data_IF_718682088963
#
_entry.id   IF_718682088963
#
_cell.length_a   1.000
_cell.length_b   1.000
_cell.length_c   1.000
_cell.angle_alpha   90.00
_cell.angle_beta   90.00
_cell.angle_gamma   90.00
#
_symmetry.space_group_name_H-M   'P 1'
#
loop_
_entity.id
_entity.type
_entity.pdbx_description
1 polymer ?
#
# COMPACT_ATOMS: atom_id res chain seq x y z
N UNK A 1 17.92 21.36 -22.76
CA UNK A 1 16.56 20.79 -22.52
C UNK A 1 14.86 21.80 -22.39
N UNK A 2 14.20 21.25 -22.51
CA UNK A 2 13.13 21.29 -22.37
C UNK A 2 12.78 21.13 -20.92
N UNK A 3 12.32 22.31 -20.33
CA UNK A 3 12.01 22.14 -18.94
C UNK A 3 10.62 21.08 -19.05
N UNK A 4 10.94 20.06 -18.60
CA UNK A 4 9.40 18.98 -17.80
C UNK A 4 8.29 20.29 -17.43
N UNK A 5 7.06 20.02 -17.74
CA UNK A 5 5.96 20.81 -18.07
C UNK A 5 5.86 20.52 -16.22
N UNK A 6 5.48 21.58 -15.62
CA UNK A 6 4.82 21.44 -14.10
C UNK A 6 3.60 20.73 -14.41
N UNK A 7 4.05 19.54 -13.08
CA UNK A 7 2.21 18.61 -13.05
C UNK A 7 1.61 19.00 -12.55
N UNK A 8 0.51 18.76 -12.80
CA UNK A 8 -0.71 19.46 -12.04
C UNK A 8 -1.32 18.36 -11.16
N UNK A 9 -1.40 18.73 -9.78
CA UNK A 9 -1.84 18.03 -8.94
C UNK A 9 -3.33 17.69 -8.83
N UNK A 10 -3.72 16.80 -8.71
CA UNK A 10 -5.09 16.50 -8.72
C UNK A 10 -5.86 15.76 -7.82
N UNK A 11 -5.25 15.23 -6.77
CA UNK A 11 -5.83 14.88 -5.79
C UNK A 11 -4.67 15.03 -3.92
N UNK A 12 -5.17 15.64 -3.04
CA UNK A 12 -4.20 15.79 -2.22
C UNK A 12 -4.15 14.44 -1.67
N UNK A 13 -4.32 13.34 -1.53
CA UNK A 13 -4.36 11.93 -1.02
C UNK A 13 -5.13 11.07 -2.81
N UNK A 14 -4.02 10.12 -2.51
CA UNK A 14 -4.25 9.02 -3.62
C UNK A 14 -3.85 7.43 -2.69
N UNK A 15 -5.33 7.41 -2.73
CA UNK A 15 -4.98 6.07 -2.16
C UNK A 15 -4.91 4.86 -2.93
N UNK A 16 -3.97 3.72 -3.41
CA UNK A 16 -4.31 2.95 -3.93
C UNK A 16 -3.78 1.32 -3.34
N UNK A 17 -5.65 0.57 -3.56
CA UNK A 17 -5.24 -0.62 -2.83
C UNK A 17 -4.73 -1.66 -4.07
N UNK A 18 -3.93 -2.53 -3.73
CA UNK A 18 -3.88 -3.51 -4.85
C UNK A 18 -3.74 -5.00 -4.33
N UNK A 19 -3.68 -6.23 -5.06
CA UNK A 19 -4.41 -7.19 -4.32
C UNK A 19 -4.81 -7.96 -5.57
N UNK A 20 -5.17 -9.72 -5.08
CA UNK A 20 -6.18 -10.46 -5.85
C UNK A 20 -7.25 -11.22 -4.86
N UNK A 21 -8.56 -10.40 -5.05
CA UNK A 21 -9.83 -10.65 -4.49
C UNK A 21 -10.44 -11.34 -4.97
N UNK A 22 -9.78 -12.85 -5.46
CA UNK A 22 -10.35 -14.20 -5.26
C UNK A 22 -9.08 -14.90 -4.67
N UNK A 23 -8.55 -14.07 -3.59
CA UNK A 23 -6.82 -14.65 -2.94
C UNK A 23 -7.53 -14.51 -1.56
N UNK A 24 -8.79 -14.38 -1.06
CA UNK A 24 -9.19 -14.40 0.62
C UNK A 24 -8.23 -12.65 1.24
N UNK A 25 -7.08 -12.83 1.84
CA UNK A 25 -6.40 -11.91 2.51
C UNK A 25 -5.69 -11.02 1.31
N UNK A 26 -5.48 -11.66 0.50
CA UNK A 26 -4.92 -11.12 -0.77
C UNK A 26 -6.10 -9.83 -1.24
N UNK A 27 -6.36 -9.93 -1.12
CA UNK A 27 -8.01 -9.09 -1.50
C UNK A 27 -8.28 -8.20 -0.65
N UNK A 28 -7.57 -8.15 0.60
CA UNK A 28 -7.68 -6.73 1.32
C UNK A 28 -7.07 -5.24 1.68
N UNK A 29 -6.54 -5.50 0.31
CA UNK A 29 -5.75 -3.64 -0.37
C UNK A 29 -6.90 -3.06 -0.74
N UNK A 30 -7.30 -3.97 -1.51
CA UNK A 30 -8.35 -3.41 -2.89
C UNK A 30 -9.75 -3.10 -2.22
N UNK A 31 -10.10 -4.13 -1.24
CA UNK A 31 -11.21 -3.45 -0.26
C UNK A 31 -11.34 -2.41 0.69
N UNK A 32 -9.88 -1.98 1.12
CA UNK A 32 -9.59 -0.85 2.20
C UNK A 32 -9.55 0.18 1.04
N UNK A 33 -9.06 0.67 -0.50
CA UNK A 33 -9.54 1.81 -1.12
C UNK A 33 -11.19 1.34 -1.42
N UNK A 34 -11.85 0.34 -1.99
CA UNK A 34 -13.44 0.37 -2.36
C UNK A 34 -13.92 1.20 -0.73
N UNK A 35 -13.28 1.09 0.26
CA UNK A 35 -14.57 1.24 1.28
C UNK A 35 -14.07 3.15 1.62
N UNK A 36 -12.98 3.29 1.49
CA UNK A 36 -12.16 4.80 1.40
C UNK A 36 -13.44 5.54 0.03
N UNK A 37 -13.10 4.94 -0.97
CA UNK A 37 -13.81 5.37 -2.10
C UNK A 37 -15.54 5.95 -1.48
N UNK A 38 -16.11 4.83 -1.09
CA UNK A 38 -17.29 5.21 -0.30
C UNK A 38 -18.08 6.37 0.83
N UNK A 39 -16.76 6.70 1.06
CA UNK A 39 -16.74 7.64 2.66
C UNK A 39 -16.49 8.93 1.73
N UNK A 40 -16.56 8.74 0.17
CA UNK A 40 -16.89 10.28 -0.02
C UNK A 40 -15.67 11.86 0.15
N UNK A 41 -14.41 11.19 0.78
CA UNK A 41 -13.83 12.42 1.19
C UNK A 41 -13.26 13.13 0.60
N UNK A 42 -13.30 14.71 0.77
CA UNK A 42 -12.84 15.65 -0.10
C UNK A 42 -11.13 15.88 -0.36
N UNK A 43 -10.62 16.04 -1.27
CA UNK A 43 -9.36 16.06 -1.74
C UNK A 43 -8.79 14.41 -1.94
N UNK A 44 -9.51 13.54 -1.83
CA UNK A 44 -8.96 11.65 -1.83
C UNK A 44 -9.92 11.23 -3.09
N UNK A 45 -8.70 10.70 -3.86
CA UNK A 45 -9.05 9.97 -4.61
C UNK A 45 -8.68 8.30 -4.59
N UNK A 46 -9.09 6.92 -5.19
CA UNK A 46 -8.72 5.82 -4.72
C UNK A 46 -8.64 5.15 -6.57
N UNK A 47 -7.64 4.30 -6.33
CA UNK A 47 -7.84 3.58 -7.02
C UNK A 47 -7.85 1.52 -6.77
N UNK A 48 -7.77 1.16 -7.22
CA UNK A 48 -7.99 -0.50 -7.06
C UNK A 48 -7.74 -1.26 -8.34
N UNK A 49 -6.37 -2.26 -8.06
CA UNK A 49 -5.70 -2.89 -9.39
C UNK A 49 -5.55 -4.50 -8.38
N UNK A 50 -5.23 -5.36 -8.92
CA UNK A 50 -4.91 -6.39 -8.79
C UNK A 50 -3.44 -6.18 -8.43
N UNK A 51 -2.42 -5.60 -9.51
CA UNK A 51 -1.08 -5.99 -9.01
C UNK A 51 -0.55 -3.97 -9.79
N UNK A 52 0.43 -3.75 -9.45
CA UNK A 52 1.13 -2.32 -9.87
C UNK A 52 1.50 -2.29 -10.81
N UNK A 53 1.24 -1.87 -12.02
CA UNK A 53 1.88 -1.37 -13.52
C UNK A 53 2.02 -0.29 -13.73
N UNK A 54 2.85 0.10 -14.69
CA UNK A 54 3.90 1.60 -14.97
C UNK A 54 2.94 2.39 -15.11
N UNK A 55 1.60 2.25 -15.57
CA UNK A 55 0.70 3.36 -15.70
C UNK A 55 0.42 3.73 -14.61
N UNK A 56 0.12 3.49 -13.64
CA UNK A 56 -0.20 3.96 -11.79
C UNK A 56 0.75 5.48 -11.69
N UNK A 57 2.31 5.12 -12.56
CA UNK A 57 3.20 6.56 -12.55
C UNK A 57 2.69 7.80 -12.73
N UNK A 58 1.88 8.16 -13.78
CA UNK A 58 0.80 8.95 -14.06
C UNK A 58 0.00 9.40 -13.16
N UNK A 59 -1.04 8.86 -12.33
CA UNK A 59 -2.05 9.68 -10.98
C UNK A 59 -1.03 9.80 -9.92
N UNK A 60 -0.42 8.55 -9.68
CA UNK A 60 1.13 9.07 -8.22
C UNK A 60 1.57 10.35 -8.53
N UNK A 61 2.00 10.27 -9.65
CA UNK A 61 2.24 11.88 -9.75
C UNK A 61 1.28 12.92 -9.64
N UNK A 62 0.23 13.00 -9.92
CA UNK A 62 -0.80 13.91 -9.87
C UNK A 62 -1.53 13.93 -8.71
N UNK A 63 -0.58 13.17 -7.61
CA UNK A 63 -0.75 13.27 -6.07
C UNK A 63 -0.05 13.97 -5.35
N UNK A 64 -0.26 14.82 -3.91
CA UNK A 64 0.31 15.55 -3.38
C UNK A 64 1.09 14.61 -2.45
N UNK A 65 0.17 13.25 -2.01
CA UNK A 65 0.11 12.17 -1.24
C UNK A 65 -0.07 11.00 -1.52
N UNK A 66 0.45 10.02 -1.28
CA UNK A 66 -0.28 8.51 -2.27
C UNK A 66 0.29 7.71 -0.89
N UNK A 67 -0.75 6.49 -0.47
CA UNK A 67 -1.00 5.49 0.39
C UNK A 67 -1.14 4.05 -0.30
N UNK A 68 -0.03 3.36 -0.39
CA UNK A 68 -0.71 2.24 -0.99
C UNK A 68 -0.61 0.74 0.08
N UNK A 69 -2.12 0.14 0.16
CA UNK A 69 -2.42 -0.47 0.42
C UNK A 69 -2.45 -1.87 0.33
N UNK A 70 -2.00 -2.54 1.00
CA UNK A 70 -1.49 -4.21 0.46
C UNK A 70 -1.58 -5.29 1.62
N UNK A 71 -1.59 -6.37 1.10
CA UNK A 71 -1.64 -7.53 2.26
C UNK A 71 -0.34 -8.19 2.99
N UNK A 72 0.15 -8.33 4.16
CA UNK A 72 1.76 -9.06 3.82
C UNK A 72 1.41 -10.19 4.92
N UNK A 73 2.18 -11.52 4.51
CA UNK A 73 2.50 -12.38 5.11
C UNK A 73 3.42 -12.25 6.22
N UNK A 74 3.09 -12.23 7.61
CA UNK A 74 4.09 -12.47 8.73
C UNK A 74 5.19 -13.75 8.25
N UNK A 75 6.20 -13.16 7.76
CA UNK A 75 7.69 -14.63 7.83
C UNK A 75 8.68 -14.32 9.36
N UNK A 76 7.91 -14.21 10.45
CA UNK A 76 8.79 -13.98 11.48
C UNK A 76 9.39 -12.70 11.24
N UNK A 77 10.49 -11.95 12.24
CA UNK A 77 10.53 -10.65 11.95
C UNK A 77 10.82 -9.87 11.36
N UNK A 78 10.68 -10.13 9.68
CA UNK A 78 10.22 -9.47 8.23
C UNK A 78 9.17 -9.72 8.09
N UNK A 79 8.43 -8.73 7.39
CA UNK A 79 7.26 -8.81 6.97
C UNK A 79 7.50 -8.83 5.69
N UNK A 80 7.06 -9.80 4.64
CA UNK A 80 7.59 -9.74 3.47
C UNK A 80 5.81 -9.65 2.64
N UNK A 81 6.20 -8.85 1.81
CA UNK A 81 4.81 -8.30 0.94
C UNK A 81 5.09 -9.36 -0.26
N UNK A 82 4.04 -9.95 -0.58
CA UNK A 82 3.76 -11.18 -1.88
C UNK A 82 3.13 -10.31 -2.83
N UNK A 83 3.83 -9.88 -3.74
CA UNK A 83 3.00 -9.10 -4.75
C UNK A 83 3.05 -10.66 -6.14
N UNK A 84 3.93 -11.24 -5.98
CA UNK A 84 3.73 -12.11 -7.00
C UNK A 84 3.47 -13.76 -6.86
N UNK A 85 2.85 -14.14 -5.51
CA UNK A 85 2.61 -14.89 -5.16
C UNK A 85 3.32 -16.08 -4.78
N UNK A 86 4.47 -16.27 -4.55
CA UNK A 86 5.55 -16.83 -4.34
C UNK A 86 5.44 -17.39 -2.63
N UNK A 87 5.38 -18.25 -2.37
CA UNK A 87 5.59 -18.63 -0.76
C UNK A 87 6.68 -18.43 -0.46
N UNK A 88 7.20 -18.12 0.27
CA UNK A 88 9.02 -18.25 0.94
C UNK A 88 8.85 -18.92 1.94
N UNK A 89 8.66 -20.45 1.53
CA UNK A 89 9.24 -21.51 3.32
C UNK A 89 10.73 -20.55 3.72
N UNK A 90 10.26 -20.12 4.97
CA UNK A 90 11.29 -20.31 5.87
C UNK A 90 12.19 -21.64 6.55
N UNK A 91 13.17 -21.52 5.42
CA UNK A 91 14.01 -22.69 6.38
C UNK A 91 14.75 -21.94 7.31
N UNK A 92 14.42 -22.67 8.33
CA UNK A 92 15.24 -23.22 9.33
C UNK A 92 14.30 -23.21 10.54
N UNK A 93 14.02 -24.19 11.34
CA UNK A 93 13.56 -25.21 12.19
C UNK A 93 14.10 -24.62 13.25
N UNK A 94 13.82 -23.10 13.78
CA UNK A 94 13.67 -22.80 15.32
C UNK A 94 12.04 -22.48 15.78
N UNK A 95 11.74 -23.24 17.01
CA UNK A 95 10.19 -22.98 17.63
C UNK A 95 10.67 -21.78 18.45
N UNK A 96 10.79 -20.57 17.73
CA UNK A 96 10.74 -19.10 18.48
C UNK A 96 9.14 -18.41 18.83
N UNK A 97 8.66 -18.80 19.97
CA UNK A 97 7.59 -18.34 20.52
C UNK A 97 7.57 -16.96 20.32
N UNK A 98 7.27 -16.33 18.98
CA UNK A 98 6.95 -15.13 18.43
C UNK A 98 5.46 -15.12 18.70
N UNK A 99 5.04 -13.55 19.30
CA UNK A 99 3.28 -13.81 19.79
C UNK A 99 2.61 -13.44 18.35
N UNK A 100 1.66 -14.22 18.72
CA UNK A 100 0.81 -13.89 16.81
C UNK A 100 0.82 -12.44 17.25
N UNK A 101 0.54 -11.81 15.71
CA UNK A 101 0.82 -10.42 15.72
C UNK A 101 -1.11 -9.88 16.20
N UNK A 102 -1.00 -9.06 16.64
CA UNK A 102 -2.31 -8.56 17.72
C UNK A 102 -3.39 -8.41 16.30
N UNK A 103 -4.43 -8.87 16.30
CA UNK A 103 -5.42 -9.05 15.35
C UNK A 103 -5.93 -7.79 14.80
N UNK A 104 -5.53 -7.20 13.82
CA UNK A 104 -6.32 -5.98 13.18
C UNK A 104 -4.75 -5.14 13.63
N UNK A 105 -3.91 -5.65 13.76
CA UNK A 105 -2.13 -4.48 13.88
C UNK A 105 -2.08 -4.21 12.43
N UNK A 106 -2.04 -2.72 11.76
CA UNK A 106 -1.40 -2.55 10.84
C UNK A 106 0.09 -1.98 10.84
N UNK A 107 0.47 -1.92 10.02
CA UNK A 107 2.01 -0.96 9.85
C UNK A 107 2.02 0.05 8.81
N UNK A 108 2.38 1.11 9.45
CA UNK A 108 3.24 2.03 8.22
C UNK A 108 4.88 2.47 8.09
N UNK A 109 4.92 2.24 6.80
CA UNK A 109 6.14 2.56 6.71
C UNK A 109 6.15 3.70 5.73
N UNK A 110 7.10 4.54 6.16
CA UNK A 110 7.23 5.81 4.71
C UNK A 110 8.10 4.87 3.83
N UNK A 111 7.65 5.62 2.35
CA UNK A 111 8.56 4.79 1.21
C UNK A 111 9.48 6.41 0.54
N UNK A 112 10.03 5.79 0.08
CA UNK A 112 11.28 7.04 -0.77
C UNK A 112 11.08 6.23 -2.38
N UNK A 113 11.20 6.91 -3.22
CA UNK A 113 11.79 6.13 -4.60
C UNK A 113 12.53 5.21 -4.69
N UNK A 114 12.30 4.22 -5.40
CA UNK A 114 13.81 3.23 -5.66
C UNK A 114 14.63 3.68 -6.73
N UNK A 115 15.40 2.50 -7.21
CA UNK A 115 15.94 3.44 -8.66
C UNK A 115 14.73 2.44 -9.45
N UNK A 116 15.16 3.03 -10.73
CA UNK A 116 14.85 3.00 -12.00
C UNK A 116 15.28 1.72 -12.38
N UNK A 117 16.49 1.76 -12.24
CA UNK A 117 17.48 0.11 -13.11
C UNK A 117 16.92 -0.81 -12.91
N UNK A 118 16.24 -1.05 -11.97
CA UNK A 118 15.42 -2.39 -11.38
C UNK A 118 13.96 -2.36 -11.63
N UNK A 119 13.70 -1.74 -12.73
CA UNK A 119 12.07 -1.54 -13.24
C UNK A 119 11.48 -3.40 -13.50
N UNK A 120 12.52 -3.95 -14.53
CA UNK A 120 12.15 -5.51 -15.37
C UNK A 120 12.02 -6.32 -13.73
N UNK A 121 12.80 -6.25 -13.02
CA UNK A 121 12.85 -6.85 -11.44
C UNK A 121 11.89 -7.03 -10.35
N UNK A 122 11.26 -5.16 -10.57
CA UNK A 122 10.51 -5.37 -9.18
C UNK A 122 9.41 -4.47 -9.61
N UNK A 123 8.81 -4.66 -11.15
CA UNK A 123 7.53 -3.91 -11.63
C UNK A 123 6.24 -3.83 -10.45
N UNK A 124 5.98 -4.58 -9.58
CA UNK A 124 5.00 -4.28 -8.87
C UNK A 124 5.39 -3.27 -7.51
N UNK A 125 6.75 -3.67 -7.06
CA UNK A 125 7.20 -2.87 -5.73
C UNK A 125 6.23 -0.95 -5.82
N UNK A 126 5.88 -0.57 -5.07
CA UNK A 126 5.70 0.68 -4.68
C UNK A 126 6.36 1.60 -5.18
N UNK A 127 7.78 1.66 -4.63
CA UNK A 127 8.78 2.28 -5.01
C UNK A 127 9.70 2.75 -5.74
N UNK A 128 8.92 1.19 -6.72
CA UNK A 128 9.32 1.49 -8.15
C UNK A 128 8.63 2.25 -9.18
N UNK A 129 7.24 2.81 -8.87
CA UNK A 129 5.91 3.41 -9.06
C UNK A 129 6.44 5.08 -8.97
N UNK A 130 7.11 4.58 -7.73
CA UNK A 130 7.24 6.80 -7.00
C UNK A 130 8.27 7.00 -7.72
N UNK A 131 9.43 6.10 -8.09
CA UNK A 131 10.74 6.10 -8.87
C UNK A 131 9.64 6.40 -10.41
N UNK A 132 9.36 6.17 -11.48
CA UNK A 132 8.68 6.00 -12.36
C UNK A 132 7.80 7.12 -12.16
N UNK A 133 6.93 8.04 -11.80
CA UNK A 133 6.81 9.02 -11.26
C UNK A 133 7.82 10.44 -11.62
N UNK A 134 8.45 10.28 -10.15
CA UNK A 134 9.68 11.35 -10.25
C UNK A 134 10.72 11.19 -11.99
N UNK A 135 10.97 10.26 -12.67
CA UNK A 135 11.79 10.34 -13.59
C UNK A 135 11.16 10.33 -15.10
N UNK A 136 9.60 10.19 -14.88
CA UNK A 136 8.99 10.14 -16.21
C UNK A 136 8.37 11.60 -16.34
N UNK A 137 7.59 11.85 -14.76
CA UNK A 137 6.76 12.98 -14.92
C UNK A 137 7.07 13.92 -13.77
N UNK A 138 8.49 13.77 -13.19
CA UNK A 138 9.16 15.12 -13.03
C UNK A 138 8.69 15.26 -11.23
N UNK A 139 7.91 14.11 -10.92
CA UNK A 139 7.27 14.85 -9.32
C UNK A 139 6.92 13.36 -8.77
N UNK A 140 7.63 13.09 -7.68
CA UNK A 140 7.07 11.84 -6.97
C UNK A 140 6.25 12.57 -5.56
N UNK A 141 5.33 12.51 -4.84
CA UNK A 141 4.80 12.31 -3.72
C UNK A 141 5.37 11.88 -2.90
N UNK A 142 5.08 12.23 -1.17
CA UNK A 142 5.03 11.68 -0.20
C UNK A 142 4.34 10.37 -0.04
N UNK A 143 5.06 9.42 0.06
CA UNK A 143 4.32 7.99 0.19
C UNK A 143 4.66 7.40 1.46
N UNK A 144 3.31 6.45 1.68
CA UNK A 144 3.23 5.37 2.70
C UNK A 144 2.90 3.93 2.00
N UNK A 145 3.33 3.29 2.75
CA UNK A 145 2.91 1.62 2.72
C UNK A 145 1.79 1.16 3.88
N UNK A 146 1.15 1.19 3.56
CA UNK A 146 -0.09 0.64 4.93
C UNK A 146 -0.29 -0.83 4.60
N UNK A 147 0.34 -1.91 5.52
CA UNK A 147 0.37 -3.46 4.85
C UNK A 147 -0.98 -4.45 5.96
N UNK A 148 -1.74 -4.79 5.61
CA UNK A 148 -2.62 -5.21 6.88
C UNK A 148 -2.07 -6.82 6.87
N UNK A 149 -1.90 -7.57 8.30
CA UNK A 149 -1.75 -9.21 8.24
C UNK A 149 -2.74 -9.69 7.03
N UNK A 150 -1.89 -10.75 7.07
CA UNK A 150 -2.71 -11.94 6.15
C UNK A 150 -2.02 -13.28 6.22
N UNK A 151 -3.44 -13.70 6.97
CA UNK A 151 -2.83 -15.55 7.11
C UNK A 151 -2.96 -16.73 5.98
N UNK A 152 -4.15 -16.30 4.83
CA UNK A 152 -4.80 -16.98 3.94
C UNK A 152 -4.79 -16.57 2.57
N UNK A 153 -3.81 -16.99 2.16
CA UNK A 153 -3.61 -16.67 0.71
C UNK A 153 -4.29 -17.56 -0.49
N UNK A 154 -4.95 -18.61 0.01
CA UNK A 154 -5.67 -19.63 -0.81
C UNK A 154 -6.63 -19.08 -1.95
N UNK A 155 -7.22 -20.03 -2.65
CA UNK A 155 -8.26 -19.52 -3.60
C UNK A 155 -9.78 -18.98 -1.92
N UNK A 156 -10.42 -18.21 -2.53
CA UNK A 156 -11.63 -17.90 -1.95
C UNK A 156 -11.89 -16.65 -1.65
N UNK A 157 -13.26 -15.94 -1.13
CA UNK A 157 -13.50 -14.66 -0.68
C UNK A 157 -13.73 -14.30 1.06
N UNK A 158 -13.45 -15.23 1.84
CA UNK A 158 -13.54 -14.94 2.96
C UNK A 158 -12.23 -14.60 3.24
N UNK A 159 -12.10 -13.66 4.46
CA UNK A 159 -11.33 -13.08 4.97
C UNK A 159 -10.81 -13.61 6.42
N UNK A 160 -9.43 -13.92 6.69
CA UNK A 160 -9.12 -13.96 8.14
C UNK A 160 -9.55 -13.07 9.25
N UNK A 161 -9.97 -13.35 10.65
CA UNK A 161 -10.33 -12.51 11.59
C UNK A 161 -8.67 -11.80 11.78
N UNK A 162 -8.14 -11.73 11.27
CA UNK A 162 -6.76 -10.51 11.63
C UNK A 162 -6.91 -9.50 10.43
N UNK A 163 -6.80 -10.42 8.88
CA UNK A 163 -7.44 -9.44 7.32
C UNK A 163 -8.40 -8.18 8.10
N UNK A 164 -9.51 -9.24 8.83
CA UNK A 164 -10.72 -8.05 9.08
C UNK A 164 -10.87 -7.23 9.86
N UNK A 165 -9.97 -7.67 10.72
CA UNK A 165 -9.56 -6.41 12.01
C UNK A 165 -8.79 -5.05 11.82
N UNK A 166 -7.74 -5.49 10.60
CA UNK A 166 -6.67 -4.94 10.00
C UNK A 166 -7.62 -3.93 9.01
N UNK A 167 -8.29 -4.54 7.86
CA UNK A 167 -9.47 -3.65 6.96
C UNK A 167 -10.18 -2.36 7.70
N UNK A 168 -10.48 -3.00 9.08
CA UNK A 168 -11.11 -1.67 10.09
C UNK A 168 -10.61 -0.92 10.28
N UNK A 169 -9.24 -1.43 10.75
CA UNK A 169 -8.10 -0.32 11.42
C UNK A 169 -7.48 0.92 9.82
N UNK A 170 -7.48 -0.38 9.49
CA UNK A 170 -6.83 0.37 7.82
C UNK A 170 -7.98 1.82 7.51
N UNK A 171 -8.74 1.66 6.92
CA UNK A 171 -10.10 2.93 6.70
C UNK A 171 -10.15 3.91 8.19
N UNK A 172 -10.33 3.26 9.50
CA UNK A 172 -10.21 4.17 10.38
C UNK A 172 -9.24 5.01 10.58
N UNK A 173 -8.22 4.97 10.42
CA UNK A 173 -6.14 5.28 10.11
C UNK A 173 -6.90 6.39 8.92
N UNK A 174 -6.86 6.11 8.07
CA UNK A 174 -6.81 6.46 6.41
C UNK A 174 -7.93 7.69 6.54
N UNK A 175 -9.77 7.80 7.48
CA UNK A 175 -10.43 8.55 7.76
C UNK A 175 -9.92 9.19 9.07
N UNK A 176 -9.55 9.42 9.90
CA UNK A 176 -8.77 9.86 10.58
C UNK A 176 -7.55 11.13 10.21
N UNK A 177 -6.36 10.31 9.14
CA UNK A 177 -5.43 11.08 8.31
C UNK A 177 -6.27 12.68 7.74
N UNK A 178 -7.06 11.72 7.09
CA UNK A 178 -7.57 13.14 6.17
C UNK A 178 -8.67 13.86 6.88
N UNK A 179 -9.28 13.51 8.17
CA UNK A 179 -10.08 14.37 9.23
C UNK A 179 -8.71 15.53 9.57
N UNK A 180 -7.81 15.43 10.01
CA UNK A 180 -7.06 15.83 10.78
C UNK A 180 -5.76 17.00 9.73
N UNK A 181 -7.13 16.97 8.60
CA UNK A 181 -6.50 18.39 7.65
C UNK A 181 -5.21 18.07 7.52
N UNK A 182 -4.85 17.74 6.25
CA UNK A 182 -3.35 17.68 5.83
C UNK A 182 -2.55 18.68 5.48
N UNK A 183 -2.48 19.90 6.56
CA UNK A 183 -2.48 21.11 6.79
C UNK A 183 -1.17 20.74 8.06
N UNK A 184 -1.10 19.62 8.56
CA UNK A 184 -0.05 19.81 9.53
C UNK A 184 1.01 18.53 9.92
N UNK A 185 2.31 18.24 9.96
CA UNK A 185 2.75 16.85 9.88
C UNK A 185 2.69 15.64 9.97
N UNK A 186 1.58 15.38 10.73
CA UNK A 186 1.27 14.53 11.77
C UNK A 186 1.21 13.09 10.94
N UNK A 187 1.76 12.36 10.25
CA UNK A 187 1.39 11.04 10.20
C UNK A 187 1.70 10.14 11.11
N UNK A 188 1.15 8.82 11.74
CA UNK A 188 1.64 7.94 13.39
C UNK A 188 3.03 8.23 13.03
N UNK A 189 4.13 8.23 13.94
CA UNK A 189 5.62 8.05 14.14
C UNK A 189 5.43 6.57 14.09
N UNK A 190 6.19 6.38 12.87
CA UNK A 190 6.94 5.21 12.62
C UNK A 190 7.22 3.85 14.02
N UNK A 191 6.37 3.09 14.13
CA UNK A 191 6.96 2.43 15.40
C UNK A 191 8.01 1.23 14.62
#
# INVERSE_FOLDING_TARGET
>A
MNPVPAVHIEAELLVIGYGNSLRRDDGVGPRVAEAVEELNLPGVRTLVCQLLTPEFADPIARARRVIFVDAAVNTGDKWQVTSDGKTWQATNGEKSGHPTPDPGHVQWRKLAPGETSQLMAHAADPRTMLALARDVFGHAPEAWWLTIPALHLGFGTDYSPAAEAGFHTAVAEIKKLVAANFGKDTLPAVG
#
